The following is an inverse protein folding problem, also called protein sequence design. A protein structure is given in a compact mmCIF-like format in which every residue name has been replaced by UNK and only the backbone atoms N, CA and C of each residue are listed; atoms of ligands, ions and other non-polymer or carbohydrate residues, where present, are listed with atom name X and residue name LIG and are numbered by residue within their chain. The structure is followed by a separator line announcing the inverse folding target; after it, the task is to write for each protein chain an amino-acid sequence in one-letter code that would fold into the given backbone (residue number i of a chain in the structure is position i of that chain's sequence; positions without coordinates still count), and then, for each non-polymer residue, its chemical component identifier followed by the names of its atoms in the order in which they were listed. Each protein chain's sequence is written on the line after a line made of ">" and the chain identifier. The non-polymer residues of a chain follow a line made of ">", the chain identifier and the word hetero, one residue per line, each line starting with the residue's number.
data_IF_312027813496
#
_entry.id   IF_312027813496
#
_cell.length_a   1.000
_cell.length_b   1.000
_cell.length_c   1.000
_cell.angle_alpha   90.00
_cell.angle_beta   90.00
_cell.angle_gamma   90.00
#
_symmetry.space_group_name_H-M   'P 1'
#
loop_
_entity.id
_entity.type
_entity.pdbx_description
1 polymer ?
#
# COMPACT_ATOMS: atom_id res chain seq x y z
N UNK A 1 16.04 -18.78 30.69
CA UNK A 1 17.02 -18.82 29.39
C UNK A 1 17.25 -17.38 29.27
N UNK A 2 18.25 -17.29 28.65
CA UNK A 2 17.83 -15.53 28.72
C UNK A 2 17.76 -14.79 27.32
N UNK A 3 17.16 -13.99 27.51
CA UNK A 3 16.39 -12.81 26.42
C UNK A 3 17.73 -12.44 25.18
N UNK A 4 17.73 -12.47 24.46
CA UNK A 4 18.31 -11.85 22.94
C UNK A 4 17.42 -12.11 21.55
N UNK A 5 16.79 -11.22 20.89
CA UNK A 5 17.14 -9.40 20.62
C UNK A 5 16.23 -9.17 20.14
N UNK A 6 15.51 -7.70 20.77
CA UNK A 6 14.35 -6.90 19.69
C UNK A 6 15.18 -5.97 19.20
N UNK A 7 15.61 -5.93 17.68
CA UNK A 7 16.12 -4.93 16.86
C UNK A 7 15.08 -4.19 15.91
N UNK A 8 14.03 -4.03 16.80
CA UNK A 8 12.83 -2.97 15.94
C UNK A 8 12.76 -2.11 15.80
N UNK A 9 12.63 -1.30 16.75
CA UNK A 9 12.60 0.15 16.72
C UNK A 9 13.78 0.84 16.70
N UNK A 10 15.25 1.09 17.10
CA UNK A 10 16.16 1.31 17.15
C UNK A 10 16.75 1.40 15.65
N UNK A 11 16.73 0.65 15.31
CA UNK A 11 17.29 0.68 13.37
C UNK A 11 16.29 1.26 12.58
N UNK A 12 15.17 0.88 12.87
CA UNK A 12 14.42 1.79 12.07
C UNK A 12 13.93 2.91 12.30
N UNK A 13 14.26 3.63 13.58
CA UNK A 13 14.65 4.78 13.71
C UNK A 13 15.75 5.95 13.23
N UNK A 14 16.69 4.61 13.11
CA UNK A 14 18.14 5.05 11.72
C UNK A 14 17.50 5.22 10.63
N UNK A 15 16.84 4.21 10.26
CA UNK A 15 16.81 4.43 9.02
C UNK A 15 15.83 5.09 8.49
N UNK A 16 14.62 5.91 9.51
CA UNK A 16 14.08 7.13 9.00
C UNK A 16 14.47 8.66 8.91
N UNK A 17 15.54 8.68 9.61
CA UNK A 17 16.69 9.88 9.85
C UNK A 17 17.21 9.72 8.48
N UNK A 18 17.93 8.70 8.40
CA UNK A 18 18.96 8.38 6.92
C UNK A 18 18.17 8.54 5.44
N UNK A 19 16.83 8.23 5.42
CA UNK A 19 16.15 8.63 4.55
C UNK A 19 15.67 9.96 4.57
N UNK A 20 14.98 10.50 5.45
CA UNK A 20 14.87 12.29 5.58
C UNK A 20 16.23 12.85 5.61
N UNK A 21 17.68 12.65 5.71
CA UNK A 21 18.43 13.30 5.47
C UNK A 21 19.27 13.25 3.93
N UNK A 22 19.17 12.30 3.17
CA UNK A 22 19.30 12.06 2.11
C UNK A 22 18.27 12.48 1.28
N UNK A 23 16.88 12.75 1.30
CA UNK A 23 15.94 13.20 0.46
C UNK A 23 16.14 14.98 0.67
N UNK A 24 16.79 15.43 2.02
CA UNK A 24 17.55 16.91 2.10
C UNK A 24 18.42 17.24 1.13
N UNK A 25 19.40 16.17 0.99
CA UNK A 25 20.56 16.21 -0.15
C UNK A 25 19.84 16.38 -1.46
N UNK A 26 19.04 15.25 -2.13
CA UNK A 26 18.15 15.37 -3.30
C UNK A 26 17.72 16.53 -3.18
N UNK A 27 16.95 17.23 -2.79
CA UNK A 27 16.24 18.46 -2.86
C UNK A 27 17.45 19.60 -2.80
N UNK A 28 18.11 19.71 -2.34
CA UNK A 28 19.50 20.82 -2.35
C UNK A 28 20.14 20.51 -4.01
N UNK A 29 20.15 19.29 -4.39
CA UNK A 29 20.44 19.02 -5.72
C UNK A 29 19.25 19.61 -6.53
N UNK A 30 18.29 18.86 -6.24
CA UNK A 30 16.67 20.07 -7.31
C UNK A 30 17.00 21.56 -7.14
N UNK A 31 17.10 21.58 -6.06
CA UNK A 31 16.67 23.29 -6.14
C UNK A 31 17.53 24.53 -7.21
N UNK A 32 18.64 23.30 -7.74
CA UNK A 32 19.11 23.95 -9.12
C UNK A 32 18.74 24.10 -10.37
N UNK A 33 17.25 23.95 -10.21
CA UNK A 33 16.41 23.57 -11.91
C UNK A 33 14.91 23.91 -11.63
N UNK A 34 14.88 24.95 -12.23
CA UNK A 34 13.35 25.17 -11.89
C UNK A 34 12.81 26.32 -10.79
N UNK A 35 13.17 27.27 -11.06
CA UNK A 35 12.25 28.87 -10.66
C UNK A 35 10.99 28.93 -11.93
N UNK A 36 9.87 28.68 -11.90
CA UNK A 36 8.67 29.07 -12.55
C UNK A 36 7.56 27.92 -12.43
N UNK A 37 6.48 28.41 -11.66
CA UNK A 37 5.32 28.66 -11.91
C UNK A 37 4.06 28.78 -10.66
N UNK A 38 2.96 29.22 -10.57
CA UNK A 38 2.78 29.23 -9.63
C UNK A 38 1.60 28.45 -8.82
N UNK A 39 1.46 28.63 -7.51
CA UNK A 39 0.23 27.44 -6.61
C UNK A 39 -1.16 28.31 -6.84
N UNK A 40 -2.42 27.72 -6.58
CA UNK A 40 -3.26 27.93 -5.87
C UNK A 40 -4.04 26.71 -5.09
N UNK A 41 -4.67 27.02 -4.04
CA UNK A 41 -4.38 25.82 -2.74
C UNK A 41 -5.63 24.82 -2.61
N UNK A 42 -6.65 25.21 -3.98
CA UNK A 42 -8.15 24.56 -3.73
C UNK A 42 -8.91 24.34 -5.08
N UNK A 43 -8.34 22.78 -5.29
CA UNK A 43 -8.80 21.98 -6.41
C UNK A 43 -9.69 20.78 -6.21
N UNK A 44 -11.00 20.52 -5.64
CA UNK A 44 -11.25 19.52 -5.39
C UNK A 44 -11.23 18.78 -6.71
N UNK A 45 -10.42 18.68 -7.95
CA UNK A 45 -10.37 17.61 -8.46
C UNK A 45 -8.66 17.66 -8.92
N UNK A 46 -8.12 17.18 -7.77
CA UNK A 46 -6.56 16.84 -7.90
C UNK A 46 -6.54 15.58 -7.84
N UNK A 47 -6.16 14.60 -9.02
CA UNK A 47 -6.44 13.24 -8.99
C UNK A 47 -7.25 12.90 -10.69
N UNK A 48 -7.43 14.21 -11.33
CA UNK A 48 -7.75 13.65 -13.54
C UNK A 48 -6.62 13.87 -13.59
N UNK A 49 -6.10 12.55 -13.51
CA UNK A 49 -5.16 12.70 -14.70
C UNK A 49 -3.67 12.23 -14.20
N UNK A 50 -3.11 11.23 -14.22
CA UNK A 50 -1.84 10.74 -13.56
C UNK A 50 -1.66 9.50 -13.74
N UNK A 51 -1.54 8.71 -14.63
CA UNK A 51 -0.71 7.75 -15.56
C UNK A 51 0.67 7.49 -15.12
N UNK A 52 0.73 6.46 -14.14
CA UNK A 52 1.45 5.57 -14.04
C UNK A 52 3.00 6.03 -14.15
N UNK A 53 3.67 7.27 -13.43
CA UNK A 53 4.90 8.20 -13.69
C UNK A 53 5.62 9.18 -12.86
N UNK A 54 4.65 8.95 -11.49
CA UNK A 54 5.40 9.44 -10.09
C UNK A 54 5.51 8.11 -8.65
N UNK A 55 6.87 8.29 -8.62
CA UNK A 55 7.11 7.14 -7.29
C UNK A 55 6.22 8.61 -6.17
N UNK A 56 4.95 7.34 -5.73
CA UNK A 56 4.49 7.16 -4.51
C UNK A 56 5.42 7.18 -3.32
N UNK A 57 5.79 7.82 -2.70
CA UNK A 57 6.45 7.85 -1.57
C UNK A 57 4.92 7.51 -0.58
N UNK A 58 4.62 6.14 -0.96
CA UNK A 58 3.66 5.52 -0.25
C UNK A 58 4.69 5.64 1.38
N UNK A 59 4.16 5.65 2.53
CA UNK A 59 4.53 5.57 3.66
C UNK A 59 4.00 4.25 3.87
N UNK A 60 4.33 3.10 3.28
CA UNK A 60 4.04 1.38 3.27
C UNK A 60 4.90 1.26 4.14
N UNK A 61 4.51 1.89 5.44
CA UNK A 61 5.85 1.50 6.81
C UNK A 61 4.62 -0.17 6.71
N UNK A 62 5.56 -1.06 6.62
CA UNK A 62 5.16 -2.36 6.98
C UNK A 62 5.34 -2.26 8.48
N UNK A 63 5.06 -1.64 9.53
CA UNK A 63 5.11 -1.17 10.31
C UNK A 63 4.41 -1.72 11.40
N UNK A 64 3.09 -2.60 11.41
CA UNK A 64 2.28 -3.44 12.64
C UNK A 64 2.38 -4.50 12.36
N UNK A 65 3.59 -5.40 12.83
CA UNK A 65 3.25 -6.57 13.39
C UNK A 65 2.45 -6.41 14.92
N UNK A 66 2.35 -5.68 15.55
CA UNK A 66 1.60 -5.12 17.16
C UNK A 66 0.40 -4.17 16.70
N UNK A 67 -0.84 -4.13 17.63
CA UNK A 67 -1.27 -3.57 17.77
C UNK A 67 -0.90 -2.08 18.61
N UNK A 68 -0.11 -2.49 19.57
CA UNK A 68 0.69 -1.96 20.38
C UNK A 68 1.58 -1.01 19.68
N UNK A 69 2.04 -1.38 18.78
CA UNK A 69 2.91 0.11 17.74
C UNK A 69 1.87 0.93 17.48
N UNK A 70 0.96 0.77 17.28
CA UNK A 70 -0.15 2.17 16.47
C UNK A 70 0.29 3.70 17.17
N UNK A 71 0.04 3.07 18.55
CA UNK A 71 -0.63 4.07 18.95
C UNK A 71 1.23 4.60 19.14
N UNK A 72 2.19 4.60 19.53
CA UNK A 72 3.40 5.59 19.13
C UNK A 72 4.07 5.54 17.56
N UNK A 73 3.54 4.60 16.92
CA UNK A 73 3.94 5.30 15.38
C UNK A 73 3.12 6.72 14.79
N UNK A 74 1.99 6.56 15.25
CA UNK A 74 0.78 8.19 14.86
C UNK A 74 1.14 8.87 15.79
N UNK A 75 2.11 9.40 17.10
CA UNK A 75 2.59 10.39 17.55
C UNK A 75 3.50 10.94 17.17
N UNK A 76 4.71 9.76 16.91
CA UNK A 76 5.82 10.19 15.52
C UNK A 76 5.23 10.88 14.61
N UNK A 77 4.20 10.33 13.66
CA UNK A 77 3.39 10.64 12.44
C UNK A 77 3.24 12.26 12.49
N UNK A 78 2.38 12.24 13.86
CA UNK A 78 1.66 13.46 14.33
C UNK A 78 2.68 14.77 14.30
N UNK A 79 3.70 14.39 14.78
CA UNK A 79 5.47 15.48 15.06
C UNK A 79 5.44 16.08 13.57
N UNK A 80 5.76 15.23 12.36
CA UNK A 80 5.70 15.52 11.29
C UNK A 80 5.26 15.79 10.67
N UNK A 81 3.30 15.78 11.02
CA UNK A 81 2.92 15.89 10.07
C UNK A 81 2.58 17.60 8.88
N UNK A 82 2.65 18.50 9.52
CA UNK A 82 3.39 20.05 9.12
C UNK A 82 4.11 19.58 7.96
N UNK A 83 5.03 18.84 7.52
CA UNK A 83 6.18 18.96 6.60
C UNK A 83 5.79 17.15 5.65
N UNK A 84 4.30 16.72 5.72
CA UNK A 84 3.95 16.06 4.72
C UNK A 84 3.72 16.47 3.52
N UNK A 85 4.22 16.38 2.51
CA UNK A 85 3.91 16.89 1.14
C UNK A 85 2.67 16.28 0.61
N UNK A 86 2.92 15.09 1.03
CA UNK A 86 1.73 13.87 0.50
C UNK A 86 0.57 12.80 1.04
N UNK A 87 -0.61 12.54 0.91
CA UNK A 87 -1.48 12.18 1.51
C UNK A 87 -0.38 10.22 2.20
N UNK A 88 -1.26 10.43 3.10
CA UNK A 88 -0.66 9.30 4.09
C UNK A 88 -1.48 8.57 3.76
N UNK A 89 -0.75 7.04 3.68
CA UNK A 89 -1.04 5.89 3.83
C UNK A 89 -0.65 4.78 4.59
N UNK A 90 -1.71 3.98 5.66
CA UNK A 90 -1.51 3.59 6.58
C UNK A 90 -2.29 1.64 6.37
N UNK A 91 -0.67 1.17 6.12
CA UNK A 91 -1.02 -0.05 6.32
C UNK A 91 -0.96 -1.03 7.10
N UNK A 92 -2.07 -1.94 7.38
CA UNK A 92 -1.84 -3.06 8.19
C UNK A 92 -2.83 -4.60 7.56
N UNK A 93 -2.60 -5.55 8.13
CA UNK A 93 -3.32 -6.82 7.89
C UNK A 93 -4.35 -7.26 8.71
N UNK A 94 -5.29 -6.99 8.35
CA UNK A 94 -6.53 -7.25 9.64
C UNK A 94 -7.31 -8.22 9.54
N UNK A 95 -7.49 -9.08 8.53
CA UNK A 95 -8.04 -10.17 8.33
C UNK A 95 -6.88 -11.67 7.49
N UNK A 96 -7.44 -12.51 8.07
CA UNK A 96 -6.61 -13.56 7.96
C UNK A 96 -6.92 -14.27 6.10
N UNK A 97 -6.08 -14.48 5.71
CA UNK A 97 -6.23 -14.66 3.74
C UNK A 97 -5.42 -15.69 3.19
N UNK A 98 -5.51 -16.01 2.22
CA UNK A 98 -4.92 -17.07 1.45
C UNK A 98 -3.89 -17.47 1.68
N UNK A 99 -3.53 -18.48 2.26
CA UNK A 99 -2.42 -19.50 2.81
C UNK A 99 -1.59 -18.37 3.95
N UNK A 100 -2.67 -17.45 4.62
CA UNK A 100 -1.88 -16.68 5.89
C UNK A 100 -1.67 -17.55 7.12
N UNK A 101 -0.37 -17.17 7.89
CA UNK A 101 0.01 -17.76 8.82
C UNK A 101 0.03 -17.08 10.09
N UNK A 102 0.53 -16.06 9.38
CA UNK A 102 0.87 -14.33 10.86
C UNK A 102 -0.18 -14.21 11.62
N UNK A 103 -0.28 -13.41 12.48
CA UNK A 103 -1.03 -12.51 13.63
C UNK A 103 -1.99 -11.77 12.38
N UNK A 104 -2.84 -11.27 12.75
CA UNK A 104 -3.53 -10.06 11.92
C UNK A 104 -3.38 -8.85 13.06
N UNK A 105 -3.81 -8.03 13.00
CA UNK A 105 -4.40 -6.83 13.64
C UNK A 105 -5.69 -6.41 13.93
N UNK A 106 -6.19 -6.11 15.29
CA UNK A 106 -7.97 -5.84 15.36
C UNK A 106 -8.20 -5.11 14.78
N UNK A 107 -8.80 -5.22 13.85
CA UNK A 107 -9.68 -4.19 12.74
C UNK A 107 -10.23 -2.54 13.72
N UNK A 108 -10.83 -2.95 14.56
CA UNK A 108 -11.56 -1.86 15.15
C UNK A 108 -10.86 -0.65 15.89
N UNK A 109 -9.55 -1.46 16.64
CA UNK A 109 -8.90 -0.48 17.91
C UNK A 109 -7.74 -0.07 16.60
N UNK A 110 -7.22 -0.77 15.68
CA UNK A 110 -6.61 -0.13 14.53
C UNK A 110 -6.92 1.14 13.61
N UNK A 111 -8.02 1.25 13.48
CA UNK A 111 -8.84 2.20 12.63
C UNK A 111 -9.37 3.11 13.30
N UNK A 112 -10.46 2.96 15.38
CA UNK A 112 -9.87 3.75 15.94
C UNK A 112 -8.67 4.61 15.68
N UNK A 113 -7.49 3.96 16.37
CA UNK A 113 -6.48 4.96 16.72
C UNK A 113 -6.03 5.38 15.74
N UNK A 114 -5.97 5.02 14.43
CA UNK A 114 -5.29 5.87 13.20
C UNK A 114 -6.25 7.04 12.85
N UNK A 115 -7.73 7.08 12.54
CA UNK A 115 -8.36 8.29 12.40
C UNK A 115 -8.50 8.85 13.58
N UNK A 116 -8.37 8.87 14.77
CA UNK A 116 -8.16 9.88 16.01
C UNK A 116 -7.03 10.85 16.01
N UNK A 117 -5.59 10.75 14.86
CA UNK A 117 -4.68 11.48 14.50
C UNK A 117 -4.87 11.87 13.37
N UNK A 118 -5.43 10.83 12.21
CA UNK A 118 -5.46 11.76 10.71
C UNK A 118 -6.60 11.07 10.39
N UNK A 119 -7.84 11.99 10.74
CA UNK A 119 -8.99 11.51 10.12
C UNK A 119 -8.80 11.48 8.33
N UNK A 120 -8.25 12.53 7.82
CA UNK A 120 -8.12 12.47 6.55
C UNK A 120 -7.15 10.93 5.98
N UNK A 121 -6.62 10.03 6.81
CA UNK A 121 -5.91 9.09 6.43
C UNK A 121 -6.78 8.18 4.89
N UNK A 122 -5.40 7.70 4.17
CA UNK A 122 -5.92 6.68 3.37
C UNK A 122 -5.58 4.98 3.95
N UNK A 123 -6.33 4.24 4.24
CA UNK A 123 -6.25 3.19 4.88
C UNK A 123 -5.54 2.08 3.52
N UNK A 124 -4.70 1.28 3.74
CA UNK A 124 -4.40 0.10 2.91
C UNK A 124 -4.61 -0.87 4.08
N UNK A 125 -5.79 -1.78 3.96
CA UNK A 125 -6.42 -2.70 4.72
C UNK A 125 -6.15 -4.13 4.08
N UNK A 126 -5.39 -5.02 4.99
CA UNK A 126 -5.03 -6.27 3.73
C UNK A 126 -5.26 -7.40 4.11
N UNK A 127 -4.80 -8.36 3.82
CA UNK A 127 -5.25 -9.80 4.42
C UNK A 127 -4.07 -10.44 4.62
N UNK A 128 -3.46 -11.15 5.82
CA UNK A 128 -2.28 -12.03 6.02
C UNK A 128 -2.07 -13.08 5.06
N UNK A 129 -0.97 -13.17 3.71
CA UNK A 129 -0.56 -13.67 2.69
C UNK A 129 0.12 -15.19 2.54
N UNK A 130 0.35 -16.28 2.25
CA UNK A 130 1.32 -16.95 2.04
C UNK A 130 0.93 -17.20 0.43
N UNK A 131 2.80 -17.82 -0.35
CA UNK A 131 2.63 -17.99 -1.25
C UNK A 131 3.91 -19.36 -1.27
N UNK A 132 3.38 -20.45 -1.94
CA UNK A 132 3.70 -21.60 -1.64
C UNK A 132 4.28 -21.97 -3.25
N UNK A 133 5.38 -22.77 -3.79
CA UNK A 133 5.96 -23.11 -4.69
C UNK A 133 5.41 -24.29 -4.76
N UNK A 134 5.14 -25.09 -4.04
CA UNK A 134 4.87 -26.88 -4.18
C UNK A 134 3.42 -26.85 -4.00
N UNK A 135 2.63 -25.90 -3.81
CA UNK A 135 1.02 -26.26 -3.71
C UNK A 135 0.02 -25.35 -4.52
N UNK A 136 -1.10 -25.51 -4.49
CA UNK A 136 -2.22 -24.57 -5.41
C UNK A 136 -2.26 -23.41 -4.10
N UNK A 137 -1.89 -22.16 -4.87
CA UNK A 137 -2.27 -21.26 -4.06
C UNK A 137 -3.65 -20.61 -4.41
N UNK A 138 -4.74 -21.09 -3.78
CA UNK A 138 -5.84 -20.01 -3.41
C UNK A 138 -5.54 -18.96 -3.20
N UNK A 139 -6.90 -18.02 -3.89
CA UNK A 139 -7.00 -16.98 -3.94
C UNK A 139 -7.89 -16.26 -2.74
N UNK A 140 -8.51 -15.19 -2.75
CA UNK A 140 -9.09 -14.71 -2.05
C UNK A 140 -10.67 -15.27 -2.08
N UNK A 141 -11.00 -15.73 -1.19
CA UNK A 141 -12.62 -16.10 -1.26
C UNK A 141 -13.70 -14.97 -1.37
N UNK A 142 -14.47 -15.73 -1.48
CA UNK A 142 -16.02 -14.64 -1.23
C UNK A 142 -16.38 -13.96 0.20
N UNK A 143 -15.57 -14.95 1.17
CA UNK A 143 -16.00 -15.29 2.61
C UNK A 143 -15.13 -13.96 3.02
N UNK A 144 -13.62 -13.83 2.69
CA UNK A 144 -12.89 -13.28 2.51
C UNK A 144 -13.07 -11.62 2.55
N UNK A 145 -13.44 -11.44 1.53
CA UNK A 145 -13.87 -9.77 0.60
C UNK A 145 -14.95 -9.54 1.05
N UNK A 146 -16.02 -10.27 1.44
CA UNK A 146 -17.52 -9.84 2.14
C UNK A 146 -17.04 -9.54 3.79
N UNK A 147 -16.32 -9.79 4.29
CA UNK A 147 -15.36 -9.82 5.71
C UNK A 147 -14.90 -8.46 5.37
N UNK A 148 -13.90 -8.20 4.93
CA UNK A 148 -13.22 -6.89 4.81
C UNK A 148 -14.40 -5.95 4.08
N UNK A 149 -15.56 -6.24 3.56
CA UNK A 149 -16.52 -5.13 2.81
C UNK A 149 -17.44 -4.78 4.18
N UNK A 150 -17.31 -5.80 5.14
CA UNK A 150 -18.28 -5.56 6.40
C UNK A 150 -17.85 -4.12 7.03
N UNK A 151 -16.42 -4.50 7.36
CA UNK A 151 -15.51 -3.71 8.21
C UNK A 151 -15.44 -2.54 7.24
N UNK A 152 -15.34 -2.13 6.17
CA UNK A 152 -14.25 -0.83 5.30
C UNK A 152 -15.71 -0.07 5.13
N UNK A 153 -17.29 -0.85 4.83
CA UNK A 153 -18.44 -0.13 4.62
C UNK A 153 -18.41 1.04 5.71
N UNK A 154 -17.37 0.58 6.92
CA UNK A 154 -17.95 1.40 8.55
C UNK A 154 -17.19 2.73 8.76
N UNK A 155 -16.26 2.63 7.59
CA UNK A 155 -15.12 4.12 7.42
C UNK A 155 -15.45 4.49 5.92
N UNK A 156 -15.11 6.16 6.78
CA UNK A 156 -15.46 7.16 5.71
C UNK A 156 -14.43 7.57 4.81
N UNK A 157 -13.14 7.14 5.13
CA UNK A 157 -11.46 7.12 4.49
C UNK A 157 -11.69 6.66 3.30
N UNK A 158 -10.56 6.78 2.45
CA UNK A 158 -10.53 5.96 1.15
C UNK A 158 -9.86 4.71 1.79
N UNK A 159 -9.82 3.65 1.02
CA UNK A 159 -9.56 2.24 1.10
C UNK A 159 -8.95 1.32 0.10
N UNK A 160 -7.48 1.51 0.04
CA UNK A 160 -6.58 0.45 -0.66
C UNK A 160 -6.75 -1.09 -0.09
N UNK A 161 -6.95 -1.93 -1.08
CA UNK A 161 -7.00 -3.38 -0.64
C UNK A 161 -5.52 -3.83 -1.22
N UNK A 162 -4.36 -3.92 -0.64
CA UNK A 162 -2.94 -4.45 -0.65
C UNK A 162 -3.60 -6.04 -1.26
N UNK A 163 -3.03 -6.59 -2.62
CA UNK A 163 -3.73 -7.78 -2.77
C UNK A 163 -2.30 -8.60 -3.25
N UNK A 164 -2.04 -9.86 -3.06
CA UNK A 164 -0.59 -10.37 -3.63
C UNK A 164 -0.82 -10.58 -5.29
N UNK A 165 0.14 -10.19 -6.42
CA UNK A 165 0.00 -10.56 -7.28
C UNK A 165 0.00 -11.45 -7.76
N UNK A 166 0.45 -12.91 -7.47
CA UNK A 166 0.64 -14.39 -7.60
C UNK A 166 -1.28 -14.90 -7.30
N UNK A 167 -1.82 -14.15 -6.48
CA UNK A 167 -3.19 -15.00 -5.79
C UNK A 167 -4.60 -13.74 -6.66
N UNK A 168 -4.23 -12.82 -7.39
CA UNK A 168 -5.16 -12.02 -8.13
C UNK A 168 -5.75 -12.58 -9.09
N UNK A 169 -5.25 -13.20 -9.60
CA UNK A 169 -6.24 -14.52 -11.12
C UNK A 169 -6.76 -14.96 -10.62
N UNK A 170 -6.57 -15.93 -9.80
CA UNK A 170 -7.66 -16.96 -8.66
C UNK A 170 -8.98 -16.14 -8.01
N UNK A 171 -8.69 -14.76 -7.98
CA UNK A 171 -9.66 -14.03 -7.32
C UNK A 171 -10.67 -12.88 -8.27
N UNK A 172 -10.08 -12.83 -9.33
CA UNK A 172 -10.84 -11.65 -10.23
C UNK A 172 -12.34 -11.23 -9.43
N UNK A 173 -13.05 -12.66 -9.64
CA UNK A 173 -14.44 -12.04 -9.65
C UNK A 173 -14.72 -11.48 -8.06
N UNK A 174 -13.92 -11.69 -6.80
CA UNK A 174 -14.02 -11.62 -5.75
C UNK A 174 -13.80 -9.98 -5.62
N UNK A 175 -12.32 -9.93 -6.12
CA UNK A 175 -12.21 -8.32 -6.16
C UNK A 175 -12.72 -7.63 -6.96
N UNK A 176 -13.34 -7.74 -7.86
CA UNK A 176 -13.95 -7.05 -9.21
C UNK A 176 -15.25 -6.43 -8.06
N UNK A 177 -15.78 -7.71 -7.63
CA UNK A 177 -16.88 -7.23 -6.41
C UNK A 177 -16.74 -6.07 -5.34
N UNK A 178 -15.94 -6.58 -4.91
CA UNK A 178 -15.50 -5.96 -3.68
C UNK A 178 -15.21 -3.96 -4.10
N UNK A 179 -14.30 -3.68 -5.18
CA UNK A 179 -14.36 -2.51 -5.89
C UNK A 179 -15.66 -2.16 -6.13
N UNK A 180 -16.12 -2.51 -6.57
CA UNK A 180 -17.91 -2.00 -7.14
C UNK A 180 -18.88 -1.56 -5.68
N UNK A 181 -18.39 -1.73 -4.46
CA UNK A 181 -19.21 -1.79 -3.14
C UNK A 181 -18.97 -0.22 -2.73
N UNK A 182 -17.69 0.51 -2.95
CA UNK A 182 -17.61 2.08 -3.19
C UNK A 182 -16.78 2.37 -3.98
N UNK A 183 -16.58 3.46 -4.66
CA UNK A 183 -16.13 4.73 -5.02
C UNK A 183 -14.53 5.13 -4.23
N UNK A 184 -14.79 4.61 -3.01
CA UNK A 184 -13.68 5.30 -2.24
C UNK A 184 -12.42 3.52 -2.22
N UNK A 185 -12.98 2.67 -2.84
CA UNK A 185 -11.73 1.39 -2.71
C UNK A 185 -11.12 1.29 -4.15
N UNK A 186 -10.05 0.94 -3.50
CA UNK A 186 -8.93 0.78 -4.69
C UNK A 186 -8.19 -0.21 -4.20
N UNK A 187 -7.44 -1.10 -5.48
CA UNK A 187 -6.39 -2.55 -5.33
C UNK A 187 -5.06 -2.10 -4.98
N UNK A 188 -4.15 -2.23 -4.02
CA UNK A 188 -2.60 -2.60 -4.76
C UNK A 188 -2.26 -3.49 -4.63
N UNK A 189 -1.85 -3.64 -5.63
CA UNK A 189 -1.23 -4.91 -6.48
C UNK A 189 0.28 -5.22 -6.08
N UNK A 190 0.69 -6.29 -5.00
CA UNK A 190 1.93 -6.11 -4.83
C UNK A 190 2.61 -7.47 -4.65
N UNK A 191 4.02 -7.78 -4.24
CA UNK A 191 4.18 -8.81 -5.01
C UNK A 191 5.61 -9.39 -3.83
N UNK A 192 5.55 -10.82 -3.30
CA UNK A 192 6.95 -11.02 -2.16
C UNK A 192 7.94 -11.32 -3.06
N UNK A 193 8.98 -11.24 -2.61
CA UNK A 193 10.86 -11.51 -3.06
C UNK A 193 10.44 -13.13 -3.86
N UNK A 194 9.59 -14.35 -3.56
CA UNK A 194 9.92 -15.38 -4.15
C UNK A 194 8.43 -15.56 -4.68
N UNK A 195 7.15 -14.70 -4.90
CA UNK A 195 6.67 -15.01 -5.90
C UNK A 195 6.38 -15.61 -6.94
N UNK A 196 5.88 -16.29 -7.48
CA UNK A 196 5.91 -16.33 -9.30
C UNK A 196 4.65 -16.39 -9.56
N UNK A 197 4.48 -15.62 -10.45
CA UNK A 197 3.42 -15.02 -10.93
C UNK A 197 3.55 -14.48 -12.30
N UNK A 198 2.73 -14.08 -13.71
CA UNK A 198 3.65 -13.75 -14.65
C UNK A 198 3.10 -11.69 -15.07
N UNK A 199 3.69 -11.59 -16.04
CA UNK A 199 3.39 -10.42 -16.71
C UNK A 199 1.76 -10.46 -17.28
N UNK A 200 1.60 -11.57 -18.06
CA UNK A 200 -0.12 -11.94 -18.29
C UNK A 200 -1.40 -11.41 -17.39
N UNK A 201 -0.55 -11.90 -16.09
CA UNK A 201 -1.39 -11.79 -14.95
C UNK A 201 -2.02 -10.21 -14.31
N UNK A 202 -0.59 -9.40 -14.43
CA UNK A 202 -0.86 -8.29 -14.09
C UNK A 202 -1.95 -7.47 -15.40
N UNK A 203 -1.04 -7.76 -16.43
CA UNK A 203 -1.87 -7.26 -17.58
C UNK A 203 -3.61 -7.65 -17.57
N UNK A 204 -3.74 -8.90 -17.37
CA UNK A 204 -5.23 -8.99 -17.27
C UNK A 204 -5.79 -8.26 -16.26
N UNK A 205 -5.20 -7.68 -15.17
CA UNK A 205 -5.85 -7.07 -14.17
C UNK A 205 -5.81 -5.45 -14.61
N UNK A 206 -5.06 -5.14 -15.59
CA UNK A 206 -5.25 -3.42 -16.35
C UNK A 206 -5.92 -3.56 -16.82
N UNK A 207 -6.46 -4.35 -18.12
CA UNK A 207 -7.04 -4.64 -19.01
C UNK A 207 -8.59 -4.70 -18.37
N UNK A 208 -9.12 -5.44 -16.91
CA UNK A 208 -10.64 -5.66 -16.87
C UNK A 208 -10.70 -4.68 -15.48
N UNK A 209 -9.84 -4.27 -14.53
CA UNK A 209 -10.19 -3.13 -13.99
C UNK A 209 -9.81 -1.14 -14.35
N UNK A 210 -11.01 -0.43 -13.30
CA UNK A 210 -10.44 0.75 -13.55
C UNK A 210 -9.09 1.22 -13.32
N UNK A 211 -8.46 1.72 -14.35
CA UNK A 211 -6.66 2.14 -14.40
C UNK A 211 -6.64 3.35 -12.89
N UNK A 212 -7.88 3.78 -12.74
CA UNK A 212 -7.31 4.82 -11.13
C UNK A 212 -7.95 4.13 -10.33
N UNK A 213 -8.29 3.10 -10.12
CA UNK A 213 -8.43 1.90 -8.71
C UNK A 213 -7.27 0.99 -8.42
N UNK A 214 -6.21 0.83 -9.61
CA UNK A 214 -5.33 -0.02 -9.44
C UNK A 214 -4.24 0.63 -9.52
N UNK A 215 -3.34 0.37 -7.97
CA UNK A 215 -2.06 0.72 -7.97
C UNK A 215 -0.95 -0.62 -7.79
N UNK A 216 0.62 -0.62 -8.37
CA UNK A 216 1.03 -1.65 -8.38
C UNK A 216 2.58 -1.40 -7.85
N UNK A 217 2.62 -2.00 -6.81
CA UNK A 217 3.74 -1.85 -5.79
C UNK A 217 4.33 -3.43 -6.60
N UNK A 218 4.90 -3.49 -7.45
CA UNK A 218 5.53 -5.14 -7.78
C UNK A 218 7.77 -4.68 -8.34
N UNK A 219 8.13 -5.76 -7.96
CA UNK A 219 9.56 -5.73 -7.39
C UNK A 219 9.77 -6.28 -8.95
N UNK A 220 11.51 -5.85 -9.13
CA UNK A 220 12.06 -5.68 -10.56
C UNK A 220 12.71 -7.66 -9.93
N UNK A 221 12.67 -7.55 -11.32
CA UNK A 221 12.70 -7.42 -12.67
C UNK A 221 11.40 -7.81 -13.43
N UNK A 222 10.48 -7.64 -12.80
CA UNK A 222 8.66 -8.26 -13.08
C UNK A 222 7.82 -6.68 -13.51
N UNK A 223 8.53 -5.87 -12.79
CA UNK A 223 8.28 -4.46 -13.18
C UNK A 223 8.18 -3.95 -14.07
N UNK A 224 9.70 -3.99 -14.43
CA UNK A 224 10.84 -3.70 -15.75
C UNK A 224 9.86 -4.16 -17.33
N UNK A 225 9.38 -5.33 -17.03
CA UNK A 225 8.49 -6.10 -17.90
C UNK A 225 7.20 -6.31 -18.11
N UNK A 226 6.33 -5.61 -16.81
CA UNK A 226 5.27 -5.36 -17.19
C UNK A 226 5.18 -3.46 -17.84
N UNK A 227 5.94 -2.87 -17.55
CA UNK A 227 6.06 -1.83 -17.93
C UNK A 227 6.25 -1.19 -19.43
N UNK A 228 7.02 -2.38 -19.66
CA UNK A 228 7.22 -2.37 -21.10
C UNK A 228 5.90 -3.33 -22.17
N UNK A 229 5.58 -4.04 -21.06
CA UNK A 229 4.66 -4.71 -22.08
C UNK A 229 3.16 -3.74 -22.10
N UNK A 230 3.19 -2.30 -21.72
CA UNK A 230 1.96 -1.64 -21.28
C UNK A 230 2.51 0.08 -21.88
N UNK A 231 3.77 -0.14 -22.46
CA UNK A 231 4.69 0.68 -23.53
C UNK A 231 5.30 2.33 -22.52
N UNK A 232 5.30 1.79 -21.24
CA UNK A 232 6.38 2.84 -20.80
C UNK A 232 7.79 3.12 -20.95
N UNK A 233 8.18 3.75 -21.32
CA UNK A 233 9.94 3.67 -21.68
C UNK A 233 10.50 3.74 -20.65
N UNK A 234 11.22 2.38 -19.77
CA UNK A 234 11.79 2.55 -18.76
C UNK A 234 13.53 2.65 -19.60
N UNK A 235 14.52 3.53 -18.97
CA UNK A 235 16.14 3.91 -18.99
C UNK A 235 16.38 2.84 -18.34
N UNK A 236 16.90 2.22 -19.40
CA UNK A 236 18.27 1.19 -18.57
C UNK A 236 19.07 2.37 -17.69
#
# INVERSE_FOLDING_TARGET
>A
MVARGGRGLGDWMKKIEQEGEREKEREKHLHKRDTSAGHHPHDPNWGRGQTATEEYLSLTTNCVFSLAAVEPAMMLLENVKGHLKRPVWINADILPGPNGNSRVVDAKPFTDTVTSFFPDVTFSLGWTTGWHPEKVNEGYSWTMVKEMEYICNQLSQPVTFPVRAALVKQSFSQLLWLLKKSNRYSLTIWTGKNDNYSTEDLLYVRDHFDKKQVFYDILEPQNHEFKQAIGIKVNL
#
